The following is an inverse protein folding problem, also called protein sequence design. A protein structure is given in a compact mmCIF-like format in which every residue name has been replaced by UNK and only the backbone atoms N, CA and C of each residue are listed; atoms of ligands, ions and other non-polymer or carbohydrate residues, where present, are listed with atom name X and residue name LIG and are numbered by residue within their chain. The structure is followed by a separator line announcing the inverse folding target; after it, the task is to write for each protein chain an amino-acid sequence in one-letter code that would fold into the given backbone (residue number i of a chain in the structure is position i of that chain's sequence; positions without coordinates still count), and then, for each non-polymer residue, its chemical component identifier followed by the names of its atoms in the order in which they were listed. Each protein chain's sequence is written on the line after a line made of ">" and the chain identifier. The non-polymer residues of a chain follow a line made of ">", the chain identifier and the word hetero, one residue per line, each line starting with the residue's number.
data_IF_273691669212
#
_entry.id   IF_273691669212
#
_cell.length_a   1.000
_cell.length_b   1.000
_cell.length_c   1.000
_cell.angle_alpha   90.00
_cell.angle_beta   90.00
_cell.angle_gamma   90.00
#
_symmetry.space_group_name_H-M   'P 1'
#
loop_
_entity.id
_entity.type
_entity.pdbx_description
1 polymer ?
#
# COMPACT_ATOMS: atom_id res chain seq x y z
N UNK A 1 -19.55 7.73 8.88
CA UNK A 1 -18.83 6.31 9.26
C UNK A 1 -19.43 5.81 9.83
N UNK A 2 -19.83 4.39 8.70
CA UNK A 2 -20.63 3.26 8.45
C UNK A 2 -19.87 2.39 9.06
N UNK A 3 -19.79 1.66 10.68
CA UNK A 3 -19.70 0.57 11.09
C UNK A 3 -20.34 -0.92 10.48
N UNK A 4 -19.68 -1.18 9.25
CA UNK A 4 -20.08 -2.58 8.97
C UNK A 4 -19.48 -3.98 9.89
N UNK A 5 -20.31 -3.84 10.83
CA UNK A 5 -20.13 -5.03 11.73
C UNK A 5 -20.55 -6.24 10.86
N UNK A 6 -20.44 -6.38 10.06
CA UNK A 6 -20.36 -8.16 9.13
C UNK A 6 -20.58 -9.05 10.29
N UNK A 7 -21.78 -9.75 11.04
CA UNK A 7 -21.71 -10.76 12.03
C UNK A 7 -22.02 -12.13 10.82
N UNK A 8 -20.89 -12.54 10.09
CA UNK A 8 -21.03 -13.76 9.83
C UNK A 8 -21.15 -15.08 10.31
N UNK A 9 -21.31 -14.73 11.58
CA UNK A 9 -21.83 -16.00 12.86
C UNK A 9 -22.50 -16.43 12.72
N UNK A 10 -23.46 -16.42 12.06
CA UNK A 10 -25.34 -16.97 12.45
C UNK A 10 -25.39 -17.59 11.02
N UNK A 11 -24.82 -17.53 9.86
CA UNK A 11 -25.75 -18.04 8.70
C UNK A 11 -24.39 -19.38 8.13
N UNK A 12 -23.34 -19.74 8.86
CA UNK A 12 -22.78 -20.94 8.67
C UNK A 12 -22.70 -22.05 9.53
N UNK A 13 -23.57 -22.99 8.69
CA UNK A 13 -23.98 -24.26 9.16
C UNK A 13 -22.44 -24.52 9.82
N UNK A 14 -21.98 -24.58 11.43
CA UNK A 14 -21.27 -25.46 12.24
C UNK A 14 -19.99 -26.07 11.79
N UNK A 15 -19.51 -24.88 10.92
CA UNK A 15 -18.04 -25.04 10.29
C UNK A 15 -17.17 -24.85 11.82
N UNK A 16 -16.47 -25.48 11.97
CA UNK A 16 -15.26 -25.62 13.27
C UNK A 16 -14.47 -24.66 12.37
N UNK A 17 -14.09 -23.81 13.91
CA UNK A 17 -12.90 -22.87 13.38
C UNK A 17 -11.82 -23.44 12.55
N UNK A 18 -12.09 -24.65 11.97
CA UNK A 18 -10.39 -24.86 11.96
C UNK A 18 -10.30 -24.65 9.88
N UNK A 19 -9.91 -23.55 9.77
CA UNK A 19 -9.37 -23.57 8.31
C UNK A 19 -8.82 -24.37 7.15
N UNK A 20 -8.56 -25.31 7.76
CA UNK A 20 -7.71 -26.26 7.56
C UNK A 20 -8.57 -27.32 5.98
N UNK A 21 -9.83 -27.81 6.59
CA UNK A 21 -10.50 -28.35 5.88
C UNK A 21 -11.01 -27.67 4.21
N UNK A 22 -10.86 -25.98 4.78
CA UNK A 22 -11.09 -25.07 3.83
C UNK A 22 -10.34 -25.27 2.71
N UNK A 23 -8.82 -25.06 3.35
CA UNK A 23 -7.69 -24.95 2.70
C UNK A 23 -7.79 -26.29 1.58
N UNK A 24 -7.53 -27.05 2.20
CA UNK A 24 -7.55 -28.81 1.27
C UNK A 24 -8.31 -28.80 0.54
N UNK A 25 -9.80 -28.03 0.42
CA UNK A 25 -10.60 -28.12 -0.53
C UNK A 25 -10.19 -27.18 -2.02
N UNK A 26 -9.81 -25.89 -1.50
CA UNK A 26 -9.30 -24.61 -2.55
C UNK A 26 -7.91 -24.89 -3.09
N UNK A 27 -6.97 -25.20 -2.39
CA UNK A 27 -5.44 -25.40 -2.39
C UNK A 27 -5.04 -26.25 -2.69
N UNK A 28 -3.91 -26.93 -3.19
CA UNK A 28 -3.19 -27.95 -3.15
C UNK A 28 -1.96 -27.85 -2.09
N UNK A 29 -1.85 -29.01 -1.49
CA UNK A 29 -0.43 -28.34 -0.66
C UNK A 29 0.73 -28.94 -1.28
N UNK A 30 1.57 -28.21 -1.03
CA UNK A 30 2.53 -28.80 -1.34
C UNK A 30 3.95 -29.07 -0.08
N UNK A 31 4.90 -30.23 0.22
CA UNK A 31 5.51 -30.48 0.82
C UNK A 31 6.69 -30.17 0.34
N UNK A 32 7.79 -28.78 1.21
CA UNK A 32 8.66 -28.44 1.35
C UNK A 32 9.60 -28.62 1.97
N UNK A 33 10.86 -29.62 1.91
CA UNK A 33 11.96 -29.87 2.85
C UNK A 33 12.92 -28.91 2.97
N UNK A 34 12.76 -28.43 3.99
CA UNK A 34 14.65 -27.18 4.42
C UNK A 34 15.22 -27.50 5.50
N UNK A 35 15.98 -28.10 4.78
CA UNK A 35 17.06 -29.12 6.05
C UNK A 35 15.99 -30.51 6.47
N UNK A 36 15.44 -30.35 7.88
CA UNK A 36 15.57 -31.50 8.67
C UNK A 36 13.78 -31.00 9.18
N UNK A 37 13.51 -29.84 8.85
CA UNK A 37 11.95 -29.26 8.94
C UNK A 37 11.15 -29.33 7.93
N UNK A 38 9.97 -30.13 7.43
CA UNK A 38 9.02 -29.75 7.08
C UNK A 38 8.25 -28.58 6.41
N UNK A 39 7.70 -27.96 5.28
CA UNK A 39 7.22 -26.73 5.53
C UNK A 39 6.18 -27.17 4.33
N UNK A 40 4.24 -26.42 4.59
CA UNK A 40 3.71 -27.26 4.01
C UNK A 40 2.93 -25.73 2.85
N UNK A 41 3.30 -25.57 1.59
CA UNK A 41 2.95 -24.20 1.09
C UNK A 41 1.70 -25.06 0.39
N UNK A 42 0.64 -23.86 0.44
CA UNK A 42 -0.18 -24.04 -0.32
C UNK A 42 -0.78 -22.97 -1.66
N UNK A 43 -0.81 -23.67 -2.33
CA UNK A 43 -1.22 -23.59 -4.05
C UNK A 43 -2.58 -23.39 -4.40
N UNK A 44 -3.17 -22.47 -4.57
CA UNK A 44 -4.95 -22.39 -5.05
C UNK A 44 -4.43 -23.22 -6.09
N UNK A 45 -5.73 -24.00 -6.20
CA UNK A 45 -6.45 -24.81 -7.38
C UNK A 45 -6.74 -23.77 -8.57
N UNK A 46 -6.91 -23.85 -9.69
CA UNK A 46 -7.20 -23.65 -10.88
C UNK A 46 -8.15 -22.96 -11.10
N UNK A 47 -9.14 -23.26 -10.45
CA UNK A 47 -10.76 -23.36 -10.16
C UNK A 47 -11.13 -23.17 -8.48
N UNK A 48 -10.40 -22.33 -8.20
CA UNK A 48 -10.49 -21.80 -6.34
C UNK A 48 -11.29 -20.63 -6.36
N UNK A 49 -11.35 -19.98 -7.29
CA UNK A 49 -11.96 -18.78 -6.96
C UNK A 49 -13.76 -18.92 -7.54
N UNK A 50 -13.92 -19.89 -8.62
CA UNK A 50 -15.02 -20.88 -8.85
C UNK A 50 -15.72 -21.39 -7.72
N UNK A 51 -14.92 -22.14 -7.12
CA UNK A 51 -15.50 -22.77 -5.68
C UNK A 51 -15.77 -22.44 -4.47
N UNK A 52 -15.19 -21.26 -4.56
CA UNK A 52 -14.94 -20.10 -2.85
C UNK A 52 -16.79 -19.15 -3.76
N UNK A 53 -16.59 -19.04 -5.14
CA UNK A 53 -17.62 -17.83 -5.46
C UNK A 53 -19.30 -19.09 -4.95
N UNK A 54 -19.19 -20.30 -5.39
CA UNK A 54 -20.38 -21.39 -5.60
C UNK A 54 -20.74 -21.14 -3.81
N UNK A 55 -19.35 -21.67 -3.06
CA UNK A 55 -20.03 -21.95 -1.58
C UNK A 55 -20.66 -20.52 -0.99
N UNK A 56 -20.02 -19.21 -1.26
CA UNK A 56 -20.64 -18.04 -0.83
C UNK A 56 -21.86 -17.64 -1.43
N UNK A 57 -22.39 -18.44 -2.87
CA UNK A 57 -23.47 -18.03 -3.44
C UNK A 57 -24.56 -17.33 -3.35
N UNK A 58 -25.23 -18.46 -1.80
CA UNK A 58 -26.36 -17.66 -1.20
C UNK A 58 -26.12 -17.17 -0.23
N UNK A 59 -25.15 -16.77 0.64
CA UNK A 59 -24.73 -15.57 1.53
C UNK A 59 -23.82 -14.43 1.49
N UNK A 60 -23.69 -14.30 0.12
CA UNK A 60 -23.00 -12.81 -0.33
C UNK A 60 -24.43 -12.23 -1.67
N UNK A 61 -24.25 -10.95 -1.18
CA UNK A 61 -24.79 -9.90 -2.40
C UNK A 61 -23.50 -9.06 -2.81
N UNK A 62 -23.17 -9.30 -4.05
CA UNK A 62 -21.84 -8.64 -4.63
C UNK A 62 -22.78 -7.46 -5.63
N UNK A 63 -22.41 -6.31 -5.94
CA UNK A 63 -22.91 -5.60 -6.81
C UNK A 63 -21.30 -4.77 -6.99
N UNK A 64 -21.51 -4.43 -8.48
CA UNK A 64 -20.16 -3.52 -8.64
C UNK A 64 -20.82 -2.19 -8.90
N UNK A 65 -20.10 -1.29 -8.38
CA UNK A 65 -20.32 0.18 -8.56
C UNK A 65 -20.96 1.05 -9.71
N UNK A 66 -20.51 -0.05 -11.21
CA UNK A 66 -20.96 0.71 -11.98
C UNK A 66 -22.42 0.09 -12.35
N UNK A 67 -22.91 -1.04 -11.89
CA UNK A 67 -24.24 -1.88 -12.10
C UNK A 67 -25.50 -0.73 -11.29
N UNK A 68 -24.66 -0.02 -10.14
CA UNK A 68 -25.47 0.31 -9.12
C UNK A 68 -25.55 1.78 -9.43
N UNK A 69 -24.90 2.39 -9.97
CA UNK A 69 -25.04 4.20 -10.04
C UNK A 69 -23.89 4.29 -12.00
N UNK A 70 -24.77 5.37 -12.34
CA UNK A 70 -24.09 6.11 -13.48
C UNK A 70 -22.87 6.86 -13.09
N UNK A 71 -21.69 6.18 -13.42
CA UNK A 71 -20.67 6.50 -13.17
C UNK A 71 -19.87 7.55 -14.13
N UNK A 72 -19.65 8.52 -14.10
CA UNK A 72 -18.52 9.26 -15.33
C UNK A 72 -17.58 8.79 -15.58
N UNK A 73 -16.79 9.02 -16.65
CA UNK A 73 -15.73 8.49 -17.24
C UNK A 73 -14.49 8.47 -16.55
N UNK A 74 -13.73 7.70 -16.38
CA UNK A 74 -12.29 7.51 -15.22
C UNK A 74 -11.39 7.87 -16.36
N UNK A 75 -11.10 9.25 -16.25
CA UNK A 75 -9.47 9.66 -16.51
C UNK A 75 -8.17 9.93 -15.33
N UNK A 76 -7.25 8.47 -15.90
CA UNK A 76 -6.45 8.82 -15.11
C UNK A 76 -4.97 9.62 -15.82
N UNK A 77 -4.31 10.63 -14.97
CA UNK A 77 -3.71 11.73 -16.13
C UNK A 77 -2.84 11.62 -14.64
N UNK A 78 -1.36 11.02 -15.19
CA UNK A 78 -0.04 11.34 -14.58
C UNK A 78 0.75 12.75 -14.95
N UNK A 79 1.17 13.34 -13.23
CA UNK A 79 2.01 14.37 -13.48
C UNK A 79 3.47 14.01 -13.03
N UNK A 80 4.17 14.55 -13.68
CA UNK A 80 5.69 14.14 -13.25
C UNK A 80 6.12 15.81 -12.70
N UNK A 81 7.00 15.66 -11.57
CA UNK A 81 7.93 16.90 -10.85
C UNK A 81 8.88 16.58 -11.31
N UNK A 82 10.16 17.61 -11.62
CA UNK A 82 11.14 17.62 -11.34
C UNK A 82 11.48 17.98 -10.24
N UNK A 83 12.36 17.03 -9.57
CA UNK A 83 13.02 18.12 -8.36
C UNK A 83 14.32 18.83 -8.79
N UNK A 84 14.62 19.98 -7.69
CA UNK A 84 15.62 20.65 -7.87
C UNK A 84 17.19 19.66 -8.12
N UNK A 85 17.73 20.66 -8.77
CA UNK A 85 19.70 19.77 -8.86
C UNK A 85 20.43 19.71 -7.38
N UNK A 86 19.74 20.40 -6.60
CA UNK A 86 20.27 20.61 -5.28
C UNK A 86 19.89 19.01 -4.86
N UNK A 87 18.25 18.39 -4.80
CA UNK A 87 17.42 17.40 -4.03
C UNK A 87 18.21 16.17 -4.71
N UNK A 88 17.80 16.21 -6.05
CA UNK A 88 18.78 15.27 -6.81
C UNK A 88 20.23 14.27 -6.27
N UNK A 89 21.05 15.16 -6.05
CA UNK A 89 22.23 15.26 -5.75
C UNK A 89 22.14 14.61 -4.45
N UNK A 90 21.05 15.10 -3.34
CA UNK A 90 21.02 14.52 -1.99
C UNK A 90 20.25 12.88 -2.69
N UNK A 91 19.56 12.87 -3.03
CA UNK A 91 19.13 11.29 -3.76
C UNK A 91 20.01 10.79 -3.92
N UNK A 92 20.83 10.92 -4.88
CA UNK A 92 22.19 10.43 -5.62
C UNK A 92 23.02 9.95 -4.18
N UNK A 93 23.23 10.76 -3.33
CA UNK A 93 24.11 10.63 -2.49
C UNK A 93 23.87 9.44 -1.46
N UNK A 94 22.16 9.53 -0.81
CA UNK A 94 21.89 8.87 0.12
C UNK A 94 21.57 7.39 -1.20
N UNK A 95 21.28 7.25 -2.33
CA UNK A 95 21.20 6.10 -2.91
C UNK A 95 22.35 5.08 -3.16
N UNK A 96 23.93 6.38 -3.31
CA UNK A 96 24.71 5.21 -3.56
C UNK A 96 25.66 5.02 -2.08
N UNK A 97 25.65 6.01 -1.06
CA UNK A 97 26.82 5.91 0.15
C UNK A 97 25.90 5.64 1.27
N UNK A 98 24.44 5.50 1.22
CA UNK A 98 23.26 5.03 2.00
C UNK A 98 23.39 6.09 3.08
N UNK A 99 24.21 7.29 3.23
CA UNK A 99 24.21 8.04 4.40
C UNK A 99 23.80 9.47 3.78
N UNK A 100 22.89 10.71 4.25
CA UNK A 100 22.93 11.67 4.05
C UNK A 100 23.86 12.72 5.28
N UNK A 101 23.86 13.93 4.82
CA UNK A 101 23.87 14.97 5.48
C UNK A 101 22.87 16.40 5.31
N UNK A 102 21.84 16.55 5.84
CA UNK A 102 21.20 17.65 5.72
C UNK A 102 21.21 18.96 5.93
N UNK A 103 22.28 19.05 6.78
CA UNK A 103 22.66 20.19 7.00
C UNK A 103 22.48 20.26 8.90
N UNK A 104 21.68 20.25 8.93
CA UNK A 104 20.79 19.48 10.67
C UNK A 104 20.79 18.30 11.30
N UNK A 105 21.00 17.07 10.49
CA UNK A 105 21.12 15.60 11.09
C UNK A 105 21.93 15.01 10.06
N UNK A 106 21.99 14.04 10.76
CA UNK A 106 22.50 12.88 9.17
C UNK A 106 21.41 11.84 9.57
N UNK A 107 21.41 11.39 8.39
CA UNK A 107 20.40 9.63 8.06
C UNK A 107 21.08 9.11 7.06
N UNK A 108 20.90 7.71 8.46
CA UNK A 108 21.55 6.24 8.03
C UNK A 108 20.24 5.21 7.24
N UNK A 109 20.85 4.85 6.34
CA UNK A 109 20.08 3.56 6.22
C UNK A 109 20.66 2.44 6.34
N UNK A 110 20.46 1.66 7.15
CA UNK A 110 20.95 0.70 7.66
C UNK A 110 21.33 -0.86 6.84
N UNK A 111 19.94 -1.01 6.00
CA UNK A 111 19.70 -1.80 5.58
C UNK A 111 19.09 -1.16 3.86
N UNK A 112 19.00 -1.73 2.92
CA UNK A 112 18.08 -1.75 1.46
C UNK A 112 17.10 -1.14 1.42
N UNK A 113 15.81 -2.15 2.63
CA UNK A 113 14.68 -1.65 2.93
C UNK A 113 14.38 -0.47 3.34
N UNK A 114 15.49 0.13 4.32
CA UNK A 114 15.35 1.56 5.15
C UNK A 114 15.81 2.70 3.86
N UNK A 115 17.18 2.07 3.51
CA UNK A 115 17.39 2.99 1.95
C UNK A 115 16.30 3.50 1.02
N UNK A 116 15.64 2.67 0.58
CA UNK A 116 14.29 2.69 -0.23
C UNK A 116 13.22 3.75 0.64
N UNK A 117 13.05 2.96 1.56
CA UNK A 117 11.90 4.12 2.22
C UNK A 117 12.37 5.74 2.42
N UNK A 118 13.77 5.74 2.75
CA UNK A 118 14.39 6.99 2.65
C UNK A 118 14.54 7.68 1.75
N UNK A 119 15.02 6.96 0.66
CA UNK A 119 14.83 8.03 -1.00
C UNK A 119 13.21 7.82 -1.28
N UNK A 120 12.04 7.19 -1.03
CA UNK A 120 10.75 7.76 -1.10
C UNK A 120 10.19 9.12 -0.45
N UNK A 121 10.47 8.86 0.94
CA UNK A 121 10.09 9.85 1.79
C UNK A 121 11.10 11.31 1.17
N UNK A 122 12.62 11.27 0.89
CA UNK A 122 12.63 12.54 -0.26
C UNK A 122 12.34 12.88 -0.99
N UNK A 123 12.07 11.62 -1.98
CA UNK A 123 11.19 12.10 -3.18
C UNK A 123 9.68 13.00 -2.63
N UNK A 124 9.23 12.72 -1.82
CA UNK A 124 7.75 13.60 -1.27
C UNK A 124 8.47 14.82 -0.68
N UNK A 125 9.12 15.42 -0.11
CA UNK A 125 9.41 16.21 0.26
C UNK A 125 9.87 16.76 1.92
N UNK A 126 10.08 15.54 2.43
CA UNK A 126 10.92 15.41 3.89
C UNK A 126 11.44 14.15 4.31
N UNK A 127 12.32 14.30 5.17
CA UNK A 127 12.44 12.68 5.48
C UNK A 127 12.42 12.65 7.68
N UNK A 128 11.91 11.53 7.54
CA UNK A 128 11.94 11.38 9.05
C UNK A 128 13.30 11.10 9.43
N UNK A 129 13.52 11.58 10.84
CA UNK A 129 15.08 11.65 11.95
C UNK A 129 14.41 9.72 12.36
N UNK A 130 15.45 9.51 13.71
CA UNK A 130 15.19 8.27 14.58
C UNK A 130 14.52 8.70 15.61
N UNK A 131 14.33 10.10 15.84
CA UNK A 131 13.35 10.52 16.73
C UNK A 131 11.79 10.51 16.15
N UNK A 132 11.39 10.20 14.74
CA UNK A 132 10.02 10.47 14.58
C UNK A 132 9.55 11.46 13.87
N UNK A 133 10.80 12.70 14.20
CA UNK A 133 10.24 13.72 13.70
C UNK A 133 10.76 13.68 12.20
N UNK A 134 9.79 15.05 11.49
CA UNK A 134 10.32 15.26 10.10
C UNK A 134 11.23 16.57 10.21
N UNK A 135 11.71 16.16 8.77
CA UNK A 135 12.46 17.52 8.23
C UNK A 135 11.80 18.05 6.68
N UNK A 136 11.68 19.43 6.45
CA UNK A 136 11.12 19.22 5.65
C UNK A 136 12.57 19.63 4.78
N UNK A 137 12.46 18.67 3.48
CA UNK A 137 13.74 19.20 2.52
C UNK A 137 13.22 19.74 1.13
N UNK A 138 11.96 19.88 0.22
CA UNK A 138 11.68 20.80 -0.53
C UNK A 138 10.08 20.70 -0.60
N UNK A 139 9.09 21.55 -1.60
CA UNK A 139 7.73 21.55 -1.38
C UNK A 139 7.74 21.44 -2.90
N UNK A 140 8.31 20.93 -4.17
CA UNK A 140 7.28 21.16 -5.24
C UNK A 140 6.15 20.35 -5.62
N UNK A 141 6.52 19.07 -5.15
CA UNK A 141 5.20 17.88 -5.29
C UNK A 141 3.49 18.66 -4.79
N UNK A 142 3.99 19.35 -3.59
CA UNK A 142 2.85 19.87 -2.59
C UNK A 142 2.30 21.28 -3.53
N UNK A 143 3.06 21.82 -4.37
CA UNK A 143 3.10 23.35 -4.96
C UNK A 143 2.42 23.06 -6.09
N UNK A 144 2.55 21.84 -6.44
CA UNK A 144 1.61 20.88 -8.09
C UNK A 144 0.95 20.65 -7.17
N UNK A 145 0.40 19.95 -5.64
CA UNK A 145 -1.03 19.38 -5.77
C UNK A 145 -1.96 20.63 -5.34
N UNK A 146 -1.35 21.65 -4.98
CA UNK A 146 -2.09 22.74 -4.81
C UNK A 146 -2.36 23.25 -5.45
N UNK A 147 -2.05 23.69 -7.05
CA UNK A 147 -2.25 23.75 -8.04
C UNK A 147 -3.45 23.37 -8.76
N UNK A 148 -3.47 21.60 -8.19
CA UNK A 148 -4.68 21.12 -8.95
C UNK A 148 -5.64 21.07 -8.38
N UNK A 149 -5.54 21.07 -6.96
CA UNK A 149 -6.86 21.29 -6.09
C UNK A 149 -6.97 22.79 -6.66
N UNK A 150 -6.60 23.81 -6.36
CA UNK A 150 -7.20 25.06 -6.54
C UNK A 150 -7.86 24.84 -8.17
N UNK A 151 -7.69 24.57 -9.21
CA UNK A 151 -8.13 23.80 -10.40
C UNK A 151 -9.61 23.36 -10.24
N UNK A 152 -9.75 22.76 -9.81
CA UNK A 152 -11.12 21.90 -9.25
C UNK A 152 -12.22 22.31 -8.11
N UNK A 153 -13.29 22.29 -8.25
CA UNK A 153 -14.19 22.56 -7.12
C UNK A 153 -14.65 21.00 -5.72
N UNK A 154 -13.93 20.10 -6.18
CA UNK A 154 -13.85 18.93 -5.53
C UNK A 154 -12.35 18.06 -5.85
N UNK A 155 -11.99 18.14 -4.24
CA UNK A 155 -10.56 17.16 -4.51
C UNK A 155 -10.93 16.08 -3.52
N UNK A 156 -10.16 15.19 -3.81
CA UNK A 156 -9.68 14.11 -2.94
C UNK A 156 -7.82 13.91 -2.87
N UNK A 157 -7.22 14.07 -1.58
CA UNK A 157 -5.76 13.89 -1.68
C UNK A 157 -5.57 13.11 -1.12
N UNK A 158 -4.75 11.74 -1.74
CA UNK A 158 -4.29 10.77 -0.82
C UNK A 158 -2.98 10.50 -0.47
N UNK A 159 -2.27 10.41 0.42
CA UNK A 159 -1.04 10.55 1.07
C UNK A 159 -0.45 9.62 1.93
N UNK A 160 0.99 9.03 1.57
CA UNK A 160 1.45 7.73 2.70
C UNK A 160 2.29 8.40 3.72
N UNK A 161 2.36 9.77 4.20
CA UNK A 161 3.37 9.94 5.03
C UNK A 161 2.56 11.57 5.57
N UNK A 162 2.88 11.00 7.02
CA UNK A 162 2.18 11.85 7.85
C UNK A 162 2.24 13.55 7.58
N UNK A 163 3.93 13.74 7.02
CA UNK A 163 4.48 15.24 6.43
C UNK A 163 3.29 15.62 5.80
N UNK A 164 3.15 14.80 4.93
CA UNK A 164 2.44 15.28 3.12
C UNK A 164 1.10 15.65 3.87
N UNK A 165 0.58 15.09 5.01
CA UNK A 165 -0.80 16.23 5.46
C UNK A 165 -0.48 17.67 6.26
N UNK A 166 0.54 17.65 6.84
CA UNK A 166 0.81 19.15 7.27
C UNK A 166 1.45 19.94 6.32
N UNK A 167 2.09 20.06 5.34
CA UNK A 167 1.55 20.80 4.23
C UNK A 167 0.75 21.09 3.84
#
# INVERSE_FOLDING_TARGET
>A
MFDFDFHIHDALPSYSYNIYPFQQQVCTPKILQIGERSITEWTDKANAEEMVADQLRDITIRHKLEDCIDMPEQSITMRRVALPKRIMGQYETLARDSVLYTGTTTINAINAGVKVKKLLQLCTGAIYKEDGTSEGIHTERYDLVMELVKQRKHSLVAFNWKHERNH
#
